data_IF_347957554989
#
_entry.id   IF_347957554989
#
_cell.length_a   1.000
_cell.length_b   1.000
_cell.length_c   1.000
_cell.angle_alpha   90.00
_cell.angle_beta   90.00
_cell.angle_gamma   90.00
#
_symmetry.space_group_name_H-M   'P 1'
#
loop_
_entity.id
_entity.type
_entity.pdbx_description
1 polymer ?
#
# COMPACT_ATOMS: atom_id res chain seq x y z
N UNK A 1 -12.32 -15.06 -3.46
CA UNK A 1 -11.50 -15.41 -2.57
C UNK A 1 -11.47 -14.32 -1.50
N UNK A 2 -11.26 -14.57 -0.17
CA UNK A 2 -11.29 -13.50 0.79
C UNK A 2 -9.96 -13.13 1.11
N UNK A 3 -10.04 -11.64 0.64
CA UNK A 3 -8.93 -11.05 1.53
C UNK A 3 -8.72 -11.02 2.40
N UNK A 4 -7.09 -10.89 3.63
CA UNK A 4 -7.13 -10.79 4.85
C UNK A 4 -7.36 -9.45 5.16
N UNK A 5 -8.24 -8.51 4.68
CA UNK A 5 -8.08 -7.00 4.87
C UNK A 5 -9.47 -7.16 5.04
N UNK A 6 -10.35 -8.07 4.62
CA UNK A 6 -12.14 -8.02 4.47
C UNK A 6 -12.35 -8.29 6.31
N UNK A 7 -11.62 -8.39 6.99
CA UNK A 7 -11.45 -8.66 8.72
C UNK A 7 -11.73 -7.24 9.72
N UNK A 8 -11.12 -6.25 8.91
CA UNK A 8 -10.89 -4.95 9.71
C UNK A 8 -11.96 -4.49 9.56
N UNK A 9 -12.99 -4.20 10.20
CA UNK A 9 -14.40 -3.39 10.03
C UNK A 9 -14.25 -2.33 10.98
N UNK A 10 -12.41 -0.87 10.65
CA UNK A 10 -12.68 -0.32 11.59
C UNK A 10 -13.19 0.71 11.24
N UNK A 11 -13.92 1.16 12.06
CA UNK A 11 -15.02 2.22 12.20
C UNK A 11 -15.06 3.79 12.81
N UNK A 12 -14.01 4.08 12.59
CA UNK A 12 -12.59 5.02 12.59
C UNK A 12 -12.56 5.65 11.37
N UNK A 13 -12.72 7.48 11.37
CA UNK A 13 -13.07 8.26 10.43
C UNK A 13 -11.20 7.99 9.49
N UNK A 14 -11.30 6.82 8.34
CA UNK A 14 -10.13 6.46 7.87
C UNK A 14 -9.74 7.88 6.91
N UNK A 15 -8.55 8.42 7.16
CA UNK A 15 -7.96 9.45 6.32
C UNK A 15 -8.08 8.92 4.47
N UNK A 16 -8.25 9.73 3.67
CA UNK A 16 -8.59 9.34 2.65
C UNK A 16 -7.37 8.81 2.03
N UNK A 17 -6.16 8.46 2.41
CA UNK A 17 -4.64 7.96 1.72
C UNK A 17 -4.91 7.08 2.57
N UNK A 18 -5.35 6.24 4.03
CA UNK A 18 -5.49 4.99 4.11
C UNK A 18 -6.52 3.82 3.65
N UNK A 19 -7.71 4.74 3.47
CA UNK A 19 -8.61 3.68 2.54
C UNK A 19 -8.82 3.33 1.30
N UNK A 20 -7.80 4.54 0.53
CA UNK A 20 -7.01 4.13 -1.10
C UNK A 20 -5.97 2.93 -0.73
N UNK A 21 -5.41 3.09 0.09
CA UNK A 21 -4.11 2.19 0.06
C UNK A 21 -4.54 1.21 0.43
N UNK A 22 -5.70 0.79 1.71
CA UNK A 22 -6.63 -0.21 1.62
C UNK A 22 -7.04 -1.07 0.59
N UNK A 23 -8.15 -0.21 -0.03
CA UNK A 23 -8.26 -1.11 -1.53
C UNK A 23 -7.19 -1.23 -2.35
N UNK A 24 -6.28 -0.48 -2.44
CA UNK A 24 -5.01 -1.18 -3.44
C UNK A 24 -4.62 -2.21 -3.29
N UNK A 25 -4.41 -2.32 -1.65
CA UNK A 25 -3.63 -3.43 -1.81
C UNK A 25 -4.61 -5.24 -1.63
N UNK A 26 -5.84 -5.07 -1.17
CA UNK A 26 -7.31 -5.75 -1.64
C UNK A 26 -7.42 -6.30 -2.89
N UNK A 27 -7.30 -4.85 -3.57
CA UNK A 27 -7.44 -5.22 -5.40
C UNK A 27 -6.29 -6.06 -5.54
N UNK A 28 -5.06 -5.66 -5.37
CA UNK A 28 -3.66 -6.77 -5.69
C UNK A 28 -3.98 -8.00 -5.44
N UNK A 29 -4.53 -8.60 -3.63
CA UNK A 29 -4.82 -9.84 -3.55
C UNK A 29 -5.61 -10.42 -4.44
N UNK A 30 -6.91 -9.52 -4.56
CA UNK A 30 -8.09 -10.16 -5.35
C UNK A 30 -7.31 -10.52 -6.75
N UNK A 31 -6.79 -9.60 -7.60
CA UNK A 31 -6.18 -10.11 -8.90
C UNK A 31 -5.07 -10.95 -8.71
N UNK A 32 -4.41 -11.12 -7.40
CA UNK A 32 -2.95 -11.72 -7.69
C UNK A 32 -1.78 -10.73 -8.42
N UNK A 33 -1.77 -9.19 -8.07
CA UNK A 33 -0.95 -8.74 -8.73
C UNK A 33 0.47 -8.90 -8.66
N UNK A 34 1.68 -8.86 -9.23
CA UNK A 34 2.54 -9.00 -8.48
C UNK A 34 3.39 -8.08 -7.83
N UNK A 35 3.10 -6.71 -8.66
CA UNK A 35 3.56 -5.41 -8.09
C UNK A 35 2.31 -4.01 -8.34
N UNK A 36 2.91 -3.59 -7.30
CA UNK A 36 1.73 -2.16 -6.54
C UNK A 36 2.79 -1.48 -7.04
N UNK A 37 2.69 -0.48 -8.21
CA UNK A 37 3.62 1.28 -8.01
C UNK A 37 2.89 1.68 -7.50
N UNK A 38 3.92 2.63 -6.44
CA UNK A 38 3.26 3.92 -5.84
C UNK A 38 4.39 5.59 -6.02
N UNK A 39 3.47 6.05 -6.53
CA UNK A 39 3.84 7.51 -6.29
C UNK A 39 4.42 8.01 -5.50
N UNK A 40 5.21 8.70 -4.49
CA UNK A 40 5.69 9.09 -3.65
C UNK A 40 6.72 10.55 -3.74
N UNK A 41 6.24 11.39 -2.85
CA UNK A 41 7.87 12.43 -2.98
C UNK A 41 8.51 12.13 -1.82
N UNK A 42 7.91 11.83 -0.39
CA UNK A 42 8.13 11.83 1.08
C UNK A 42 8.28 10.17 1.42
N UNK A 43 8.03 9.34 0.56
CA UNK A 43 7.74 8.05 1.43
C UNK A 43 6.42 7.40 1.92
N UNK A 44 5.40 8.85 2.86
CA UNK A 44 4.49 8.61 3.48
C UNK A 44 2.74 7.24 2.62
N UNK A 45 3.43 7.76 1.43
CA UNK A 45 2.28 6.86 0.81
C UNK A 45 2.66 5.36 0.58
N UNK A 46 3.61 5.02 0.37
CA UNK A 46 4.68 4.06 0.41
C UNK A 46 4.53 3.26 2.24
N UNK A 47 4.46 3.77 2.88
CA UNK A 47 4.45 3.24 4.21
C UNK A 47 3.30 2.78 4.22
N UNK A 48 2.24 3.73 4.13
CA UNK A 48 0.93 3.43 4.38
C UNK A 48 0.38 1.79 3.39
N UNK A 49 1.28 1.75 2.24
CA UNK A 49 0.69 0.62 1.76
C UNK A 49 1.45 -0.46 2.76
N UNK A 50 2.87 -0.68 2.65
CA UNK A 50 3.53 -1.03 3.73
C UNK A 50 2.59 -1.61 5.55
N UNK A 51 1.83 -1.17 5.60
CA UNK A 51 1.22 -1.48 6.78
C UNK A 51 0.35 -2.54 6.08
N UNK A 52 -0.15 -2.68 5.41
CA UNK A 52 -1.02 -3.92 5.16
C UNK A 52 -0.12 -5.38 4.88
N UNK A 53 0.70 -4.84 5.03
CA UNK A 53 1.88 -6.44 4.43
C UNK A 53 1.19 -6.95 2.87
N UNK A 54 1.19 -6.58 2.05
CA UNK A 54 0.88 -7.56 0.51
C UNK A 54 1.78 -8.13 0.30
N UNK A 55 1.66 -9.22 -0.36
CA UNK A 55 2.88 -10.04 -0.50
C UNK A 55 3.10 -9.61 -2.41
N UNK A 56 2.20 -8.55 -2.69
CA UNK A 56 3.09 -7.73 -4.30
C UNK A 56 3.98 -7.33 -4.08
N UNK A 57 5.09 -7.44 -4.58
CA UNK A 57 5.98 -5.78 -4.62
C UNK A 57 5.86 -4.94 -4.76
N UNK A 58 6.26 -3.96 -3.80
CA UNK A 58 6.06 -2.33 -3.85
C UNK A 58 7.10 -1.45 -4.66
N UNK A 59 6.87 -0.99 -5.59
CA UNK A 59 7.60 0.02 -6.76
C UNK A 59 7.30 1.33 -6.49
N UNK A 60 8.25 1.91 -5.36
CA UNK A 60 8.04 3.61 -5.09
C UNK A 60 8.78 4.47 -6.03
N UNK A 61 8.18 4.99 -6.69
CA UNK A 61 8.26 6.32 -8.04
C UNK A 61 8.50 7.54 -7.09
N UNK A 62 9.74 8.05 -6.88
CA UNK A 62 9.82 9.40 -6.50
C UNK A 62 10.18 9.91 -7.25
N UNK A 63 10.27 11.44 -7.50
CA UNK A 63 10.92 12.20 -8.42
C UNK A 63 12.54 13.11 -7.34
N UNK A 64 12.52 12.12 -6.38
CA UNK A 64 13.72 13.33 -5.51
C UNK A 64 14.48 11.76 -5.23
N UNK A 65 16.02 12.23 -5.75
CA UNK A 65 16.99 10.99 -5.41
C UNK A 65 17.25 11.01 -3.46
N UNK A 66 16.89 11.53 -3.01
CA UNK A 66 16.90 11.61 -1.42
C UNK A 66 16.55 10.19 -0.66
N UNK A 67 15.60 10.06 -1.39
CA UNK A 67 14.61 8.83 -0.30
C UNK A 67 15.07 7.32 -0.68
N UNK A 68 16.04 7.01 0.19
CA UNK A 68 16.10 5.99 0.89
C UNK A 68 15.66 5.56 2.01
N UNK A 69 14.73 4.49 1.14
CA UNK A 69 13.65 3.78 1.99
C UNK A 69 14.78 2.25 1.79
N UNK A 70 15.50 1.76 2.61
CA UNK A 70 16.08 0.49 2.97
C UNK A 70 15.17 -0.55 2.86
N UNK A 71 15.09 -1.45 2.21
CA UNK A 71 13.88 -2.51 2.71
C UNK A 71 14.93 -4.04 2.67
N UNK A 72 14.90 -4.30 4.03
CA UNK A 72 15.08 -5.37 4.22
C UNK A 72 14.29 -6.01 5.14
#
# INVERSE_FOLDING_TARGET
>A
MTSRLDFNNDSRKLRITEAVCRGAVETAEKLDAPLIVVATQGGKSARAVRKYFPDATILALTPTKKLHISWC
#
